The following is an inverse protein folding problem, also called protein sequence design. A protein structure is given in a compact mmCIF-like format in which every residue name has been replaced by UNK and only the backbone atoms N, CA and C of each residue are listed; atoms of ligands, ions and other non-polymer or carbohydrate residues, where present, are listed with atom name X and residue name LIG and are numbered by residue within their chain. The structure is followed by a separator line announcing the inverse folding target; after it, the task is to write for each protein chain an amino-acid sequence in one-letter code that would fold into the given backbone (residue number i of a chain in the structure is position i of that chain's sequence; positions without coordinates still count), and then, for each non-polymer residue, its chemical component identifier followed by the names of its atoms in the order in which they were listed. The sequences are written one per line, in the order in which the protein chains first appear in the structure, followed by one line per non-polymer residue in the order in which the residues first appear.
data_IF_080163753056
#
_entry.id   IF_080163753056
#
_cell.length_a   1.000
_cell.length_b   1.000
_cell.length_c   1.000
_cell.angle_alpha   90.00
_cell.angle_beta   90.00
_cell.angle_gamma   90.00
#
_symmetry.space_group_name_H-M   'P 1'
#
loop_
_entity.id
_entity.type
_entity.pdbx_description
1 polymer ?
#
# COMPACT_ATOMS: atom_id res chain seq x y z
N UNK A 1 18.08 -11.42 34.51
CA UNK A 1 18.21 -10.52 33.50
C UNK A 1 17.52 -10.57 32.51
N UNK A 2 15.91 -10.35 31.91
CA UNK A 2 14.93 -10.55 31.17
C UNK A 2 15.28 -10.75 30.01
N UNK A 3 15.64 -11.70 29.46
CA UNK A 3 15.91 -12.04 27.59
C UNK A 3 14.50 -11.28 26.87
N UNK A 4 14.41 -10.39 27.19
CA UNK A 4 13.40 -9.39 26.17
C UNK A 4 14.29 -9.06 24.68
N UNK A 5 13.25 -10.34 24.10
CA UNK A 5 13.13 -10.96 22.42
C UNK A 5 13.10 -9.31 21.81
N UNK A 6 13.65 -9.16 20.43
CA UNK A 6 14.05 -8.23 20.01
C UNK A 6 12.45 -7.78 19.42
N UNK A 7 11.90 -6.60 19.48
CA UNK A 7 10.55 -6.41 19.00
C UNK A 7 10.68 -5.56 17.66
N UNK A 8 9.41 -5.42 16.64
CA UNK A 8 9.53 -4.47 15.71
C UNK A 8 8.27 -4.41 15.72
N UNK A 9 7.70 -2.78 16.26
CA UNK A 9 6.75 -2.09 16.04
C UNK A 9 6.19 -1.71 14.70
N UNK A 10 5.34 -2.34 13.87
CA UNK A 10 4.59 -1.89 12.69
C UNK A 10 3.38 -0.98 12.86
N UNK A 11 3.29 0.18 12.24
CA UNK A 11 2.04 0.80 12.34
C UNK A 11 1.18 0.47 10.52
N UNK A 12 0.03 0.59 10.55
CA UNK A 12 -0.58 -0.20 9.05
C UNK A 12 -1.71 1.19 8.83
N UNK A 13 -1.11 1.84 7.77
CA UNK A 13 -2.77 2.99 8.11
C UNK A 13 -3.20 2.28 6.21
N UNK A 14 -5.19 2.23 6.50
CA UNK A 14 -5.67 1.47 5.31
C UNK A 14 -5.32 2.35 4.20
N UNK A 15 -6.60 2.68 3.53
CA UNK A 15 -6.50 3.44 1.96
C UNK A 15 -6.24 5.33 2.44
N UNK A 16 -5.19 5.39 1.71
CA UNK A 16 -4.48 7.19 1.74
C UNK A 16 -5.11 7.81 0.74
N UNK A 17 -6.38 8.18 0.73
CA UNK A 17 -7.12 8.79 -0.45
C UNK A 17 -6.70 10.54 -0.28
N UNK A 18 -5.65 11.00 -0.92
CA UNK A 18 -5.39 12.27 -1.11
C UNK A 18 -6.15 13.12 -1.93
N UNK A 19 -7.08 12.14 -2.90
CA UNK A 19 -7.96 13.74 -3.64
C UNK A 19 -8.69 14.25 -3.33
N UNK A 20 -9.48 14.78 -4.44
CA UNK A 20 -10.91 15.93 -3.65
C UNK A 20 -10.05 16.91 -2.96
N UNK A 21 -10.89 16.48 -1.71
CA UNK A 21 -11.03 17.46 -0.99
C UNK A 21 -9.72 17.84 0.35
N UNK A 22 -9.07 16.86 -0.07
CA UNK A 22 -7.58 16.68 0.68
C UNK A 22 -6.70 17.34 0.00
N UNK A 23 -6.39 17.28 -1.05
CA UNK A 23 -5.65 17.67 -2.59
C UNK A 23 -6.60 19.17 -2.36
N UNK A 24 -7.71 19.75 -2.57
CA UNK A 24 -8.12 21.06 -2.13
C UNK A 24 -7.90 22.13 -1.20
N UNK A 25 -7.05 21.34 0.12
CA UNK A 25 -7.00 21.86 1.22
C UNK A 25 -5.14 22.21 1.22
N UNK A 26 -4.09 21.84 0.44
CA UNK A 26 -3.43 21.56 0.45
C UNK A 26 -2.44 23.04 0.40
N UNK A 27 -2.98 24.07 -0.16
CA UNK A 27 -2.10 25.61 -0.28
C UNK A 27 -2.86 26.30 1.04
N UNK A 28 -3.94 25.74 1.87
CA UNK A 28 -4.61 26.33 3.01
C UNK A 28 -4.20 25.89 4.28
N UNK A 29 -3.77 24.51 4.27
CA UNK A 29 -3.24 24.25 5.33
C UNK A 29 -1.84 24.10 5.72
N UNK A 30 -1.76 23.65 7.23
CA UNK A 30 -0.10 23.87 8.02
C UNK A 30 0.77 23.06 7.06
N UNK A 31 2.37 23.39 7.18
CA UNK A 31 3.35 22.22 6.83
C UNK A 31 2.94 20.63 7.53
N UNK A 32 2.92 19.67 7.03
CA UNK A 32 2.91 18.30 7.32
C UNK A 32 1.55 17.50 7.05
N UNK A 33 0.11 18.52 6.49
CA UNK A 33 -0.60 18.13 6.30
C UNK A 33 -0.58 17.07 5.13
N UNK A 34 -1.69 15.62 5.35
CA UNK A 34 -2.73 15.66 6.53
C UNK A 34 -2.35 15.15 7.32
N UNK A 35 -0.97 14.83 8.01
CA UNK A 35 -0.89 13.90 9.09
C UNK A 35 0.00 14.57 10.02
N UNK A 36 -0.33 16.08 9.95
CA UNK A 36 0.75 16.66 11.25
C UNK A 36 -0.27 16.70 12.27
N UNK A 37 -1.61 16.22 12.91
CA UNK A 37 -2.07 15.60 13.85
C UNK A 37 -1.91 14.27 14.48
N UNK A 38 -1.42 13.27 13.35
CA UNK A 38 -0.82 11.85 13.90
C UNK A 38 0.19 11.50 13.74
N UNK A 39 1.32 12.20 13.08
CA UNK A 39 2.53 12.05 13.09
C UNK A 39 3.44 12.10 14.24
N UNK A 40 3.49 12.44 15.42
CA UNK A 40 4.04 11.93 16.29
C UNK A 40 3.37 10.63 17.25
N UNK A 41 2.27 9.97 16.86
CA UNK A 41 2.43 8.59 16.65
C UNK A 41 2.85 7.68 15.60
N UNK A 42 2.83 7.75 14.36
CA UNK A 42 3.15 7.29 13.31
C UNK A 42 4.91 7.18 13.76
N UNK A 43 5.47 7.95 14.06
CA UNK A 43 6.68 7.93 14.22
C UNK A 43 7.39 6.93 15.54
N UNK A 44 6.41 6.78 16.03
CA UNK A 44 6.53 5.84 17.11
C UNK A 44 7.17 4.44 16.40
N UNK A 45 6.55 3.81 15.22
CA UNK A 45 6.59 2.78 14.52
C UNK A 45 8.26 2.43 14.42
N UNK A 46 8.99 1.82 13.93
CA UNK A 46 10.10 1.25 13.48
C UNK A 46 9.80 0.90 11.94
N UNK A 47 8.20 0.83 11.53
CA UNK A 47 7.77 0.64 10.22
C UNK A 47 6.42 1.27 10.23
N UNK A 48 6.34 1.87 9.51
CA UNK A 48 5.05 2.37 9.07
C UNK A 48 4.31 2.27 7.56
N UNK A 49 3.31 1.36 7.18
CA UNK A 49 2.81 1.16 6.00
C UNK A 49 1.66 1.54 5.86
N UNK A 50 1.52 2.05 4.43
CA UNK A 50 0.14 2.15 4.29
C UNK A 50 -0.67 1.72 2.54
N UNK A 51 -1.65 2.08 2.21
CA UNK A 51 -2.06 1.60 1.02
C UNK A 51 -1.84 2.83 0.39
N UNK A 52 -1.60 3.78 -0.68
CA UNK A 52 -1.78 4.90 -1.40
C UNK A 52 -2.57 4.93 -2.55
N UNK A 53 -3.94 4.94 -2.54
CA UNK A 53 -4.91 4.83 -2.77
C UNK A 53 -5.45 6.59 -3.66
N UNK A 54 -4.14 6.80 -4.40
CA UNK A 54 -4.48 8.29 -4.99
C UNK A 54 -2.80 8.06 -5.70
N UNK A 55 -3.55 8.16 -7.15
CA UNK A 55 -2.11 8.22 -7.73
C UNK A 55 -1.25 9.78 -7.65
N UNK A 56 -0.42 10.07 -7.32
CA UNK A 56 0.65 11.10 -6.88
C UNK A 56 1.05 11.54 -8.86
N UNK A 57 0.59 12.69 -9.37
CA UNK A 57 0.91 13.27 -10.20
C UNK A 57 0.77 14.57 -10.13
N UNK A 58 1.44 15.97 -11.00
CA UNK A 58 1.22 17.21 -10.72
C UNK A 58 0.76 17.37 -12.51
N UNK A 59 0.43 16.39 -13.54
CA UNK A 59 -0.23 16.35 -14.45
C UNK A 59 -1.46 15.81 -14.38
N UNK A 60 -2.16 14.90 -13.72
CA UNK A 60 -2.92 14.47 -13.30
C UNK A 60 -4.41 15.42 -13.33
N UNK A 61 -5.82 14.76 -13.16
CA UNK A 61 -7.03 15.67 -13.11
C UNK A 61 -7.90 14.71 -12.07
N UNK A 62 -8.29 15.34 -11.28
CA UNK A 62 -9.31 15.17 -10.13
C UNK A 62 -10.67 15.09 -10.54
N UNK A 63 -11.23 14.33 -10.51
CA UNK A 63 -12.84 14.65 -10.51
C UNK A 63 -13.78 13.50 -10.79
N UNK A 64 -14.58 13.29 -11.89
CA UNK A 64 -15.90 11.95 -11.90
C UNK A 64 -15.51 11.90 -13.33
N UNK A 65 -15.04 10.54 -14.23
CA UNK A 65 -15.12 10.51 -15.32
C UNK A 65 -16.27 8.88 -15.58
N UNK A 66 -17.15 9.04 -16.35
CA UNK A 66 -18.76 8.59 -16.74
C UNK A 66 -18.99 8.39 -15.58
N UNK A 67 -19.09 8.61 -14.21
CA UNK A 67 -20.14 8.94 -13.06
C UNK A 67 -18.85 8.52 -12.23
N UNK A 68 -17.41 7.92 -12.57
CA UNK A 68 -17.25 6.74 -11.46
C UNK A 68 -15.87 7.96 -10.82
N UNK A 69 -15.37 7.91 -9.97
CA UNK A 69 -14.43 8.95 -9.30
C UNK A 69 -12.95 8.23 -10.06
N UNK A 70 -12.44 9.44 -10.27
CA UNK A 70 -11.04 9.55 -10.88
C UNK A 70 -10.17 10.33 -10.12
N UNK A 71 -9.02 9.83 -9.14
CA UNK A 71 -7.74 10.57 -8.17
C UNK A 71 -6.81 10.91 -8.80
N UNK A 72 -6.54 12.29 -8.52
CA UNK A 72 -4.87 12.68 -8.34
C UNK A 72 -4.75 13.10 -7.44
N UNK A 73 -3.70 13.11 -6.91
CA UNK A 73 -3.02 14.28 -5.99
C UNK A 73 -1.68 14.46 -6.08
N UNK A 74 -0.66 16.26 -6.02
CA UNK A 74 0.25 16.57 -6.12
C UNK A 74 1.32 15.19 -5.82
N UNK A 75 2.40 15.40 -6.33
CA UNK A 75 3.26 14.38 -5.96
C UNK A 75 4.00 14.77 -4.72
N UNK A 76 3.96 16.28 -3.66
CA UNK A 76 4.14 16.47 -2.25
C UNK A 76 3.90 15.78 -1.89
N UNK A 77 2.74 15.14 -1.77
CA UNK A 77 2.33 14.12 -0.54
C UNK A 77 3.24 12.69 -0.68
N UNK A 78 4.08 12.43 -1.64
CA UNK A 78 4.80 11.31 -1.22
C UNK A 78 5.59 11.87 -0.27
N UNK A 79 6.34 13.32 -0.16
CA UNK A 79 7.12 13.73 0.72
C UNK A 79 6.38 14.03 1.80
N UNK A 80 5.14 14.42 2.32
CA UNK A 80 4.31 14.07 3.51
C UNK A 80 4.24 13.03 4.09
N UNK A 81 4.22 11.56 3.08
CA UNK A 81 4.55 10.46 3.31
C UNK A 81 5.45 10.24 4.45
N UNK A 82 7.14 10.11 3.66
CA UNK A 82 7.89 10.30 4.23
C UNK A 82 8.59 10.70 5.72
N UNK A 83 7.59 12.51 5.78
CA UNK A 83 7.89 13.19 6.63
C UNK A 83 7.49 12.13 7.72
N UNK A 84 6.28 11.93 7.70
CA UNK A 84 5.15 11.11 8.55
C UNK A 84 6.03 9.79 9.14
N UNK A 85 6.41 9.50 8.39
CA UNK A 85 7.74 7.87 9.20
C UNK A 85 7.18 7.01 8.24
N UNK A 86 5.88 7.20 7.13
CA UNK A 86 5.91 5.78 5.91
C UNK A 86 7.21 5.11 5.25
N UNK A 87 7.09 4.12 5.52
CA UNK A 87 8.76 3.48 5.21
C UNK A 87 8.02 2.33 3.79
N UNK A 88 6.94 2.25 3.79
CA UNK A 88 6.16 0.98 2.85
C UNK A 88 5.03 1.71 2.29
N UNK A 89 4.68 1.79 0.79
CA UNK A 89 3.50 2.07 0.58
C UNK A 89 3.15 0.90 -0.41
N UNK A 90 2.00 0.57 -0.17
CA UNK A 90 1.44 -0.50 -1.30
C UNK A 90 0.23 0.25 -2.25
N UNK A 91 0.77 -0.01 -3.42
CA UNK A 91 -0.15 0.61 -4.75
C UNK A 91 -0.87 -0.09 -5.52
N UNK A 92 -1.46 -1.53 -4.68
CA UNK A 92 -1.94 -2.64 -5.49
C UNK A 92 -3.13 -2.16 -4.66
N UNK A 93 -4.34 -1.12 -6.02
CA UNK A 93 -6.03 -0.68 -5.51
C UNK A 93 -6.37 -0.63 -6.73
N UNK A 94 -7.48 -0.44 -6.87
CA UNK A 94 -8.15 0.20 -7.83
C UNK A 94 -8.33 1.06 -8.43
N UNK A 95 -7.45 1.91 -7.59
CA UNK A 95 -7.32 3.96 -8.06
C UNK A 95 -6.07 3.98 -8.64
N UNK A 96 -5.19 3.31 -8.74
CA UNK A 96 -3.56 3.14 -9.09
C UNK A 96 -3.59 3.76 -10.72
N UNK A 97 -4.55 2.68 -11.23
CA UNK A 97 -4.17 3.50 -12.87
C UNK A 97 -5.61 4.61 -13.76
N UNK A 98 -5.98 5.34 -12.35
CA UNK A 98 -6.36 6.70 -12.68
C UNK A 98 -6.08 7.87 -13.27
N UNK A 99 -5.04 7.84 -13.48
CA UNK A 99 -4.28 8.90 -14.20
C UNK A 99 -3.57 8.08 -15.40
N UNK A 100 -3.93 6.76 -15.56
CA UNK A 100 -2.64 5.77 -16.70
C UNK A 100 -1.70 5.38 -15.96
N UNK A 101 -1.05 5.12 -16.81
CA UNK A 101 0.34 4.32 -16.65
C UNK A 101 1.10 5.72 -16.38
N UNK A 102 0.88 6.53 -16.65
CA UNK A 102 2.17 8.26 -16.73
C UNK A 102 1.70 8.37 -14.69
N UNK A 103 0.54 8.12 -14.41
CA UNK A 103 0.22 8.30 -13.16
C UNK A 103 0.92 7.15 -12.15
N UNK A 104 0.74 5.73 -12.41
CA UNK A 104 1.32 4.93 -12.13
C UNK A 104 2.16 5.34 -11.85
N UNK A 105 3.55 5.22 -13.10
CA UNK A 105 4.87 5.70 -12.93
C UNK A 105 5.15 6.93 -12.00
N UNK A 106 4.83 8.21 -12.32
CA UNK A 106 4.84 9.30 -11.56
C UNK A 106 4.92 8.83 -9.82
N UNK A 107 3.72 7.97 -9.56
CA UNK A 107 3.53 7.49 -8.34
C UNK A 107 5.16 6.78 -7.44
N UNK A 108 5.28 6.01 -8.62
CA UNK A 108 6.08 4.93 -7.91
C UNK A 108 7.64 5.51 -7.78
N UNK A 109 7.54 6.53 -8.43
CA UNK A 109 8.90 7.81 -8.83
C UNK A 109 8.87 8.74 -7.56
N UNK A 110 7.37 9.14 -7.14
CA UNK A 110 7.84 10.47 -5.85
C UNK A 110 8.03 9.52 -4.85
N UNK A 111 7.68 8.60 -4.68
CA UNK A 111 7.94 7.64 -3.69
C UNK A 111 9.31 7.14 -3.12
N UNK A 112 9.85 6.32 -4.57
CA UNK A 112 11.36 6.28 -4.58
C UNK A 112 12.22 7.01 -4.05
N UNK A 113 11.66 8.40 -4.76
CA UNK A 113 12.90 9.59 -4.47
C UNK A 113 12.85 10.25 -2.89
N UNK A 114 12.00 9.97 -2.21
CA UNK A 114 11.42 10.15 -0.85
C UNK A 114 12.32 8.84 -0.14
N UNK A 115 12.48 8.14 -0.44
CA UNK A 115 12.70 6.64 -0.04
C UNK A 115 11.83 5.64 0.62
N UNK A 116 10.48 6.19 0.16
CA UNK A 116 9.53 4.73 0.56
C UNK A 116 9.30 3.99 -0.42
N UNK A 117 9.68 2.79 0.38
CA UNK A 117 9.36 1.42 -0.40
C UNK A 117 7.88 1.16 -1.38
N UNK A 118 7.83 0.75 -2.25
CA UNK A 118 6.69 0.34 -2.96
C UNK A 118 6.21 -0.67 -3.25
N UNK A 119 5.04 -1.52 -3.22
CA UNK A 119 4.48 -2.74 -3.20
C UNK A 119 3.38 -2.92 -4.19
N UNK A 120 3.53 -4.42 -4.80
CA UNK A 120 1.68 -4.42 -5.24
C UNK A 120 1.79 -3.73 -6.55
N UNK A 121 2.74 -3.65 -7.38
CA UNK A 121 2.49 -3.20 -8.87
C UNK A 121 3.67 -4.19 -9.50
N UNK A 122 3.00 -4.38 -11.47
CA UNK A 122 4.37 -4.50 -12.15
C UNK A 122 4.36 -3.57 -13.06
N UNK A 123 5.66 -2.78 -13.13
CA UNK A 123 5.48 -1.73 -13.59
C UNK A 123 5.90 -2.04 -15.15
N UNK A 124 6.56 -2.62 -15.77
CA UNK A 124 6.65 -3.03 -16.69
C UNK A 124 6.47 -4.54 -17.12
N UNK A 125 6.52 -5.08 -18.45
CA UNK A 125 6.88 -6.00 -19.08
C UNK A 125 7.77 -7.37 -18.33
N UNK A 126 8.84 -6.64 -17.83
CA UNK A 126 9.55 -7.64 -17.34
C UNK A 126 10.01 -7.38 -15.83
N UNK A 127 9.57 -6.98 -14.99
CA UNK A 127 9.78 -6.13 -13.52
C UNK A 127 8.71 -6.11 -12.87
N UNK A 128 8.55 -7.09 -11.83
CA UNK A 128 7.46 -7.30 -11.29
C UNK A 128 8.28 -6.23 -9.64
N UNK A 129 7.61 -5.26 -9.01
CA UNK A 129 7.78 -4.76 -7.59
C UNK A 129 7.98 -5.93 -6.94
N UNK A 130 9.40 -6.77 -6.41
CA UNK A 130 9.16 -7.87 -5.34
C UNK A 130 9.21 -7.15 -3.99
N UNK A 131 8.76 -7.98 -3.36
CA UNK A 131 8.30 -7.77 -1.67
C UNK A 131 9.80 -6.60 -1.31
N UNK A 132 9.05 -5.93 -0.56
CA UNK A 132 9.63 -4.86 0.00
C UNK A 132 10.28 -5.67 1.28
N UNK A 133 11.19 -5.92 1.68
CA UNK A 133 11.89 -6.48 2.63
C UNK A 133 12.71 -5.18 3.45
N UNK A 134 11.80 -5.25 4.55
CA UNK A 134 12.60 -4.20 6.06
C UNK A 134 13.60 -4.25 7.06
N UNK A 135 14.34 -4.54 7.30
CA UNK A 135 15.06 -5.00 8.71
C UNK A 135 15.50 -3.77 9.61
N UNK A 136 14.53 -4.03 10.84
CA UNK A 136 14.81 -3.21 11.89
C UNK A 136 14.88 -4.06 12.90
N UNK A 137 16.10 -3.44 13.99
CA UNK A 137 16.51 -3.71 15.55
C UNK A 137 16.77 -5.69 14.88
N UNK A 138 17.55 -6.16 14.13
CA UNK A 138 17.87 -7.28 13.57
C UNK A 138 16.84 -8.27 13.09
N UNK A 139 15.63 -7.58 12.80
CA UNK A 139 14.70 -8.54 12.48
C UNK A 139 13.65 -7.88 11.14
N UNK A 140 13.92 -8.79 10.05
CA UNK A 140 13.42 -8.88 8.57
C UNK A 140 11.84 -8.75 8.55
N UNK A 141 11.25 -7.77 7.89
CA UNK A 141 10.01 -8.06 7.87
C UNK A 141 9.53 -7.85 6.13
N UNK A 142 9.05 -8.80 5.58
CA UNK A 142 8.65 -9.06 3.86
C UNK A 142 7.22 -8.14 4.34
N UNK A 143 6.80 -7.37 2.62
CA UNK A 143 5.55 -7.00 2.30
C UNK A 143 5.15 -7.10 1.10
N UNK A 144 4.16 -7.69 1.05
CA UNK A 144 3.32 -8.16 -0.38
C UNK A 144 1.95 -7.41 -0.12
N UNK A 145 1.26 -7.26 -1.60
CA UNK A 145 0.31 -6.26 -1.19
C UNK A 145 -0.63 -6.86 -2.79
N UNK A 146 -1.64 -7.27 -3.15
CA UNK A 146 -2.12 -7.52 -4.09
C UNK A 146 -3.85 -6.88 -3.77
N UNK A 147 -4.60 -6.57 -5.53
CA UNK A 147 -5.89 -5.97 -5.30
C UNK A 147 -6.61 -7.02 -6.46
N UNK A 148 -7.89 -6.99 -6.22
CA UNK A 148 -9.02 -7.30 -7.11
C UNK A 148 -9.13 -6.35 -8.68
N UNK A 149 -8.62 -5.96 -8.43
CA UNK A 149 -8.82 -4.26 -10.01
C UNK A 149 -7.70 -3.48 -10.50
N UNK A 150 -7.74 -2.59 -11.22
CA UNK A 150 -6.53 -2.13 -12.05
C UNK A 150 -4.77 -3.53 -11.93
N UNK A 151 -5.80 -4.67 -12.72
CA UNK A 151 -4.55 -5.69 -12.82
C UNK A 151 -3.77 -5.52 -13.67
N UNK A 152 -2.28 -5.55 -13.78
CA UNK A 152 -1.39 -5.87 -14.63
C UNK A 152 -2.25 -7.03 -15.32
N UNK A 153 -1.26 -7.07 -16.62
CA UNK A 153 -1.55 -7.81 -17.72
C UNK A 153 -0.33 -8.97 -18.65
N UNK A 154 -0.14 -9.46 -19.12
CA UNK A 154 1.16 -9.68 -19.92
C UNK A 154 1.90 -8.75 -21.01
N UNK A 155 1.05 -7.70 -20.88
CA UNK A 155 1.38 -6.56 -22.15
C UNK A 155 1.16 -4.81 -21.48
N UNK A 156 0.25 -5.07 -20.15
CA UNK A 156 0.25 -3.40 -19.70
C UNK A 156 0.59 -4.41 -18.14
N UNK A 157 1.27 -2.78 -17.61
CA UNK A 157 1.12 -2.38 -15.77
C UNK A 157 0.21 -2.60 -14.99
N UNK A 158 0.05 -2.51 -13.94
CA UNK A 158 -1.18 -2.51 -13.38
C UNK A 158 -0.22 -2.93 -11.38
N UNK A 159 -1.63 -3.34 -10.75
CA UNK A 159 -1.40 -3.43 -9.36
C UNK A 159 -1.51 -5.50 -9.72
N UNK A 160 -0.59 -6.01 -8.94
CA UNK A 160 -0.22 -7.19 -9.09
C UNK A 160 -1.76 -7.74 -7.84
N UNK A 161 -2.30 -8.97 -9.17
CA UNK A 161 -3.74 -9.46 -9.04
C UNK A 161 -3.69 -10.71 -7.74
N UNK A 162 -4.90 -10.73 -7.28
CA UNK A 162 -5.05 -11.42 -5.96
C UNK A 162 -5.24 -13.04 -6.63
N UNK A 163 -4.18 -13.64 -6.55
CA UNK A 163 -4.31 -14.96 -7.60
C UNK A 163 -3.79 -15.59 -6.27
N UNK A 164 -4.34 -16.76 -5.94
CA UNK A 164 -4.09 -17.31 -4.74
C UNK A 164 -2.83 -18.68 -4.40
N UNK A 165 -2.37 -19.59 -5.67
CA UNK A 165 -1.57 -20.16 -5.99
C UNK A 165 -0.25 -19.41 -6.09
N UNK A 166 -0.31 -18.06 -6.51
CA UNK A 166 1.26 -16.58 -7.29
C UNK A 166 0.95 -16.55 -4.73
N UNK A 167 0.35 -16.21 -4.88
CA UNK A 167 0.60 -15.45 -2.98
C UNK A 167 1.14 -16.63 -2.81
N UNK A 168 0.85 -18.20 -2.74
CA UNK A 168 1.76 -19.01 -1.60
C UNK A 168 3.03 -19.44 -2.49
N UNK A 169 2.84 -18.98 -3.34
CA UNK A 169 4.35 -19.19 -3.83
C UNK A 169 5.24 -18.14 -3.38
N UNK A 170 5.03 -16.50 -3.76
CA UNK A 170 5.58 -15.70 -2.95
C UNK A 170 5.96 -15.73 -1.48
N UNK A 171 5.04 -15.81 -1.11
CA UNK A 171 4.56 -16.27 0.80
C UNK A 171 5.79 -17.36 1.12
N UNK A 172 5.76 -18.68 0.21
CA UNK A 172 6.99 -19.49 0.32
C UNK A 172 8.53 -19.07 0.22
N UNK A 173 8.78 -18.60 -0.60
CA UNK A 173 10.06 -17.86 -1.15
C UNK A 173 10.89 -16.91 -0.28
N UNK A 174 9.47 -15.69 -0.05
CA UNK A 174 9.59 -14.84 0.87
C UNK A 174 10.17 -15.64 2.34
N UNK A 175 9.32 -16.33 2.66
CA UNK A 175 9.76 -17.30 3.92
C UNK A 175 11.10 -17.58 4.69
N UNK A 176 12.03 -17.99 3.24
CA UNK A 176 13.21 -18.47 3.17
C UNK A 176 14.20 -17.10 3.75
N UNK A 177 13.98 -16.20 3.77
CA UNK A 177 14.86 -14.45 3.75
C UNK A 177 14.32 -13.78 4.82
N UNK A 178 13.06 -13.95 5.32
CA UNK A 178 12.39 -13.02 6.48
C UNK A 178 12.06 -13.93 7.75
N UNK A 179 11.61 -13.20 8.73
CA UNK A 179 11.03 -13.61 9.82
C UNK A 179 9.67 -13.27 9.88
N UNK A 180 8.67 -12.59 9.07
CA UNK A 180 8.01 -12.07 9.30
C UNK A 180 7.26 -11.43 8.08
N UNK A 181 6.22 -11.62 7.78
CA UNK A 181 5.75 -11.03 6.42
C UNK A 181 4.13 -10.85 7.32
N UNK A 182 4.17 -9.63 5.80
CA UNK A 182 2.75 -8.60 5.96
C UNK A 182 1.93 -8.74 4.64
N UNK A 183 0.72 -9.04 4.55
CA UNK A 183 0.46 -8.92 3.31
C UNK A 183 -1.01 -7.93 3.63
N UNK A 184 -0.62 -7.22 2.48
CA UNK A 184 -2.11 -6.13 2.33
C UNK A 184 -3.23 -6.99 1.27
N UNK A 185 -4.48 -7.16 1.26
CA UNK A 185 -5.46 -7.24 0.31
C UNK A 185 -6.37 -6.03 0.01
N UNK A 186 -6.31 -5.35 -1.02
CA UNK A 186 -7.49 -4.76 -1.28
C UNK A 186 -8.37 -5.05 -2.08
N UNK A 187 -9.54 -5.87 -1.39
CA UNK A 187 -10.47 -6.43 -2.25
C UNK A 187 -11.56 -6.12 -1.13
N UNK A 188 -12.94 -6.67 -1.76
CA UNK A 188 -13.86 -6.71 -1.28
C UNK A 188 -14.89 -5.73 -2.00
N UNK A 189 -16.42 -5.21 -1.71
CA UNK A 189 -17.24 -4.65 -1.66
C UNK A 189 -17.27 -2.95 -0.74
N UNK A 190 -17.07 -1.86 -1.90
CA UNK A 190 -16.78 -0.51 -0.73
C UNK A 190 -18.53 -0.53 0.37
N UNK A 191 -18.08 0.38 1.70
CA UNK A 191 -19.08 0.20 2.50
C UNK A 191 -19.12 -1.22 2.91
N UNK A 192 -19.75 -2.44 2.49
CA UNK A 192 -19.92 -3.65 2.97
C UNK A 192 -18.18 -3.89 4.60
N UNK A 193 -19.20 -3.94 6.00
CA UNK A 193 -18.90 -3.60 6.78
C UNK A 193 -17.90 -4.91 7.34
N UNK A 194 -18.32 -6.40 6.43
CA UNK A 194 -17.98 -7.87 6.50
C UNK A 194 -17.10 -8.09 5.27
N UNK A 195 -16.05 -8.88 5.17
CA UNK A 195 -15.09 -9.46 4.53
C UNK A 195 -16.48 -10.40 3.53
N UNK A 196 -16.11 -10.71 2.12
CA UNK A 196 -17.28 -11.71 1.50
C UNK A 196 -16.45 -13.14 1.92
N UNK A 197 -17.23 -13.88 1.75
CA UNK A 197 -16.89 -15.38 2.07
C UNK A 197 -15.80 -15.91 1.12
N UNK A 198 -14.90 -15.76 0.55
CA UNK A 198 -14.01 -15.93 -0.43
C UNK A 198 -12.95 -14.95 0.00
N UNK A 199 -12.56 -13.91 0.67
CA UNK A 199 -11.78 -13.27 0.96
C UNK A 199 -11.05 -13.71 2.50
N UNK A 200 -12.49 -13.86 3.07
CA UNK A 200 -12.51 -14.86 4.35
C UNK A 200 -11.80 -15.86 4.32
N UNK A 201 -11.79 -16.67 3.68
CA UNK A 201 -11.14 -17.96 3.84
C UNK A 201 -9.78 -17.87 3.52
N UNK A 202 -9.74 -16.82 2.58
CA UNK A 202 -7.96 -16.99 1.36
C UNK A 202 -7.18 -16.11 3.03
N UNK A 203 -7.77 -14.68 3.95
CA UNK A 203 -7.15 -14.37 4.94
C UNK A 203 -7.04 -15.39 6.00
N UNK A 204 -8.14 -16.36 6.31
CA UNK A 204 -7.79 -17.52 6.97
C UNK A 204 -6.54 -18.44 6.80
N UNK A 205 -6.45 -18.80 5.09
CA UNK A 205 -5.17 -19.96 4.81
C UNK A 205 -4.04 -19.08 5.23
N UNK A 206 -4.12 -17.70 4.81
CA UNK A 206 -2.96 -17.24 5.09
C UNK A 206 -2.02 -17.76 6.24
N UNK A 207 -3.13 -16.90 7.48
CA UNK A 207 -2.88 -16.77 9.00
C UNK A 207 -2.26 -18.23 8.92
N UNK A 208 -3.29 -19.66 8.49
CA UNK A 208 -2.65 -20.77 9.11
C UNK A 208 -1.80 -21.77 8.24
N UNK A 209 -0.76 -20.32 7.20
CA UNK A 209 0.73 -21.02 6.77
C UNK A 209 1.63 -19.66 7.14
N UNK A 210 1.38 -19.16 8.22
CA UNK A 210 2.61 -18.89 9.21
C UNK A 210 2.50 -17.36 9.07
N UNK A 211 1.73 -16.44 7.90
CA UNK A 211 1.68 -15.37 7.56
C UNK A 211 1.56 -14.01 9.21
N UNK A 212 2.51 -12.95 9.41
CA UNK A 212 2.24 -12.64 10.90
C UNK A 212 1.16 -11.78 10.79
N UNK A 213 0.77 -10.92 9.53
CA UNK A 213 -0.24 -10.20 9.70
C UNK A 213 -1.02 -9.80 8.12
N UNK A 214 -2.34 -10.21 8.00
CA UNK A 214 -2.81 -9.77 6.65
C UNK A 214 -3.83 -8.60 6.86
N UNK A 215 -3.53 -7.59 5.79
CA UNK A 215 -4.24 -6.06 6.50
C UNK A 215 -5.22 -6.69 5.18
N UNK A 216 -6.49 -6.18 5.44
CA UNK A 216 -7.57 -6.37 4.53
C UNK A 216 -8.01 -5.38 4.57
N UNK A 217 -8.54 -4.43 3.39
CA UNK A 217 -8.82 -2.86 3.23
C UNK A 217 -9.89 -3.20 1.64
N UNK A 218 -10.22 -1.79 1.13
CA UNK A 218 -11.13 -1.33 0.01
C UNK A 218 -12.24 -1.06 0.25
N UNK A 219 -13.02 -1.64 1.55
CA UNK A 219 -14.57 -1.11 1.89
C UNK A 219 -14.22 0.08 2.30
N UNK A 220 -13.27 0.63 2.86
CA UNK A 220 -13.60 2.02 3.61
C UNK A 220 -14.29 1.66 4.88
N UNK A 221 -14.38 1.40 5.41
CA UNK A 221 -15.21 0.90 6.72
C UNK A 221 -14.43 -0.14 7.81
N UNK A 222 -13.72 0.52 8.51
CA UNK A 222 -13.22 -0.18 10.01
C UNK A 222 -13.64 -1.70 10.07
#
# INVERSE_FOLDING_TARGET
MSDTKAQVRVIAVADLMFSGGVAARLDREADGYPFHRISGVLRQADIVFGNLETPLTDSGKSGFVRGLPRFAAPRVFAQRLAQSGFSVASLANNHILDQGYKGLMDTSSALKEVGVRTVGIISNLRQQQGPAILERKGIKVGFLAYAASCLATSTSPGAVPIEVDRIFQEVADLQTTVEHICISLHQGMEYAPRPSYRGYRLIRRLLEAGISVVLGHHPHVP
#
